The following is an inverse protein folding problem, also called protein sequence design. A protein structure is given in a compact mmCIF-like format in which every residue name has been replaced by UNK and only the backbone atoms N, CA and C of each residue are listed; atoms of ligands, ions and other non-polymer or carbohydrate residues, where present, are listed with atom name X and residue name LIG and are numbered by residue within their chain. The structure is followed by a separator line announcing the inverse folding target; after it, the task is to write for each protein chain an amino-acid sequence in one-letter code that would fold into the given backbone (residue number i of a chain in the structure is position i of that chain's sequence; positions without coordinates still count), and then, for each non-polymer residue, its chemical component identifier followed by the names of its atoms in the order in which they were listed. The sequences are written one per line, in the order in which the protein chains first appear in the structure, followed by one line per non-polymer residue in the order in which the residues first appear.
data_IF_917163733674
#
_entry.id   IF_917163733674
#
_cell.length_a   1.000
_cell.length_b   1.000
_cell.length_c   1.000
_cell.angle_alpha   90.00
_cell.angle_beta   90.00
_cell.angle_gamma   90.00
#
_symmetry.space_group_name_H-M   'P 1'
#
loop_
_entity.id
_entity.type
_entity.pdbx_description
1 polymer ?
#
# COMPACT_ATOMS: atom_id res chain seq x y z
N UNK A 1 -16.94 13.69 -71.02
CA UNK A 1 -15.63 14.46 -70.78
C UNK A 1 -15.99 14.48 -68.97
N UNK A 2 -15.43 13.48 -68.22
CA UNK A 2 -15.86 13.41 -66.54
C UNK A 2 -14.95 14.95 -65.85
N UNK A 3 -16.21 15.38 -65.23
CA UNK A 3 -15.80 16.00 -64.03
C UNK A 3 -15.76 15.54 -62.78
N UNK A 4 -14.84 15.08 -62.09
CA UNK A 4 -14.58 14.46 -60.68
C UNK A 4 -14.97 15.69 -59.79
N UNK A 5 -16.25 14.54 -59.11
CA UNK A 5 -16.52 15.48 -57.56
C UNK A 5 -15.01 15.17 -56.84
N UNK A 6 -14.53 16.31 -55.81
CA UNK A 6 -13.71 16.17 -54.89
C UNK A 6 -14.74 16.47 -53.76
N UNK A 7 -15.15 15.15 -53.11
CA UNK A 7 -15.39 15.55 -51.84
C UNK A 7 -14.12 14.96 -50.84
N UNK A 8 -13.90 17.08 -49.86
CA UNK A 8 -13.16 16.59 -48.75
C UNK A 8 -14.02 16.14 -47.39
N UNK A 9 -13.25 14.77 -47.07
CA UNK A 9 -13.74 14.41 -45.69
C UNK A 9 -12.69 15.17 -44.97
N UNK A 10 -13.45 15.87 -43.77
CA UNK A 10 -12.62 17.07 -43.18
C UNK A 10 -12.77 15.80 -41.66
N UNK A 11 -11.37 15.12 -41.75
CA UNK A 11 -11.24 14.29 -40.46
C UNK A 11 -11.13 15.49 -39.41
N UNK A 12 -12.14 15.49 -38.59
CA UNK A 12 -12.02 15.96 -36.83
C UNK A 12 -11.51 15.02 -36.26
N UNK A 13 -10.27 15.46 -35.46
CA UNK A 13 -9.48 14.85 -34.77
C UNK A 13 -10.96 15.04 -32.80
N UNK A 14 -11.29 13.81 -32.80
CA UNK A 14 -11.89 13.31 -31.57
C UNK A 14 -10.67 13.11 -30.71
N UNK A 15 -10.74 14.68 -30.43
CA UNK A 15 -10.25 15.01 -29.01
C UNK A 15 -11.36 14.41 -28.32
N UNK A 16 -10.95 13.13 -26.97
CA UNK A 16 -11.64 12.27 -26.39
C UNK A 16 -11.24 13.24 -24.78
N UNK A 17 -11.52 13.93 -24.78
CA UNK A 17 -11.00 14.91 -23.39
C UNK A 17 -11.73 14.11 -22.05
N UNK A 18 -10.59 13.05 -21.43
CA UNK A 18 -10.37 12.81 -20.38
C UNK A 18 -10.86 13.89 -19.36
N UNK A 19 -11.68 14.30 -19.12
CA UNK A 19 -11.67 15.18 -17.70
C UNK A 19 -10.26 14.72 -16.58
N UNK A 20 -9.75 15.52 -16.93
CA UNK A 20 -8.59 15.14 -15.75
C UNK A 20 -9.18 15.37 -14.31
N UNK A 21 -9.73 14.70 -13.60
CA UNK A 21 -10.00 14.78 -12.10
C UNK A 21 -8.62 15.28 -11.68
N UNK A 22 -8.76 16.40 -11.60
CA UNK A 22 -8.34 17.15 -10.22
C UNK A 22 -8.27 16.73 -9.12
N UNK A 23 -8.00 14.95 -8.75
CA UNK A 23 -8.08 14.26 -7.65
C UNK A 23 -7.03 15.66 -6.38
N UNK A 24 -7.43 16.36 -6.06
CA UNK A 24 -7.03 17.46 -4.93
C UNK A 24 -7.28 16.58 -3.61
N UNK A 25 -7.68 15.28 -3.34
CA UNK A 25 -8.06 14.49 -2.15
C UNK A 25 -8.66 13.14 -2.40
N UNK A 26 -7.57 11.86 -2.51
CA UNK A 26 -7.82 10.69 -2.31
C UNK A 26 -9.04 10.48 -1.43
N UNK A 27 -10.44 10.02 -2.03
CA UNK A 27 -11.36 9.01 -1.91
C UNK A 27 -11.23 8.42 0.09
N UNK A 28 -12.03 8.53 0.98
CA UNK A 28 -11.76 7.78 1.94
C UNK A 28 -10.68 8.07 2.62
N UNK A 29 -9.30 9.21 2.94
CA UNK A 29 -8.56 9.61 3.06
C UNK A 29 -8.59 9.95 4.85
N UNK A 30 -9.73 10.24 5.20
CA UNK A 30 -10.07 10.16 6.60
C UNK A 30 -10.51 9.57 7.51
N UNK A 31 -9.88 8.44 6.94
CA UNK A 31 -10.70 6.80 7.23
C UNK A 31 -11.45 6.31 8.23
N UNK A 32 -12.55 7.48 7.78
CA UNK A 32 -14.05 7.09 8.60
C UNK A 32 -14.92 5.74 8.08
N UNK A 33 -14.47 5.64 6.34
CA UNK A 33 -15.01 4.49 6.16
C UNK A 33 -14.91 3.30 5.80
N UNK A 34 -15.86 2.38 6.02
CA UNK A 34 -14.91 0.68 6.22
C UNK A 34 -15.83 -0.01 5.78
N UNK A 35 -15.40 -0.98 4.29
CA UNK A 35 -16.18 -2.44 4.05
C UNK A 35 -15.75 -3.06 4.84
N UNK A 36 -16.90 -4.63 5.13
CA UNK A 36 -16.38 -5.41 6.62
C UNK A 36 -16.41 -6.63 5.15
N UNK A 37 -15.10 -7.83 5.37
CA UNK A 37 -15.03 -9.04 4.39
C UNK A 37 -15.59 -9.79 5.80
N UNK A 38 -16.44 -10.71 5.93
CA UNK A 38 -16.38 -11.97 7.02
C UNK A 38 -16.18 -13.12 6.03
N UNK A 39 -14.70 -13.77 6.32
CA UNK A 39 -13.75 -14.91 6.03
C UNK A 39 -14.40 -15.79 6.90
N UNK A 40 -14.70 -16.89 6.35
CA UNK A 40 -14.73 -18.51 7.04
C UNK A 40 -13.63 -19.27 6.64
N UNK A 41 -12.60 -18.97 7.26
CA UNK A 41 -11.60 -19.82 8.01
C UNK A 41 -11.56 -21.53 7.61
N UNK A 42 -10.97 -22.39 6.95
CA UNK A 42 -11.30 -23.64 7.03
C UNK A 42 -11.46 -24.63 8.13
N UNK A 43 -12.09 -25.40 8.15
CA UNK A 43 -11.98 -26.30 9.07
C UNK A 43 -10.57 -26.85 10.02
N UNK A 44 -9.54 -27.44 9.05
CA UNK A 44 -8.63 -27.69 9.37
C UNK A 44 -8.23 -26.55 10.53
N UNK A 45 -7.80 -25.29 10.26
CA UNK A 45 -7.82 -24.57 11.16
C UNK A 45 -8.76 -23.91 12.31
N UNK A 46 -9.86 -24.93 12.40
CA UNK A 46 -10.83 -24.30 13.20
C UNK A 46 -12.04 -23.59 12.93
N UNK A 47 -12.24 -23.39 11.76
CA UNK A 47 -13.38 -23.08 10.97
C UNK A 47 -13.53 -22.02 11.05
N UNK A 48 -13.17 -20.64 11.88
CA UNK A 48 -13.62 -19.62 12.77
C UNK A 48 -14.11 -18.50 11.06
N UNK A 49 -14.92 -17.67 11.71
CA UNK A 49 -15.23 -16.48 10.93
C UNK A 49 -14.37 -15.60 11.44
N UNK A 50 -13.49 -14.56 10.57
CA UNK A 50 -12.77 -13.58 10.86
C UNK A 50 -13.25 -11.90 10.15
N UNK A 51 -13.25 -11.15 10.23
CA UNK A 51 -13.13 -10.24 9.96
C UNK A 51 -12.09 -9.58 9.45
N UNK A 52 -12.32 -9.02 8.03
CA UNK A 52 -10.79 -8.23 7.17
C UNK A 52 -11.90 -7.12 7.21
N UNK A 53 -10.93 -5.86 7.46
CA UNK A 53 -11.38 -4.37 7.93
C UNK A 53 -11.15 -3.86 5.70
N UNK A 54 -11.89 -3.09 5.41
CA UNK A 54 -11.58 -2.52 3.50
C UNK A 54 -11.46 -0.62 4.18
N UNK A 55 -10.76 -0.13 3.37
CA UNK A 55 -11.17 1.23 3.40
C UNK A 55 -11.76 1.23 2.45
N UNK A 56 -12.92 2.46 2.37
CA UNK A 56 -14.10 1.98 1.52
C UNK A 56 -15.39 2.25 2.19
N UNK A 57 -16.17 2.35 0.51
CA UNK A 57 -17.73 2.36 0.70
C UNK A 57 -18.43 1.37 2.06
N UNK A 58 -19.05 1.70 2.66
CA UNK A 58 -19.59 0.82 4.13
C UNK A 58 -20.39 0.04 3.63
N UNK A 59 -19.69 -1.25 3.88
CA UNK A 59 -21.07 -2.60 3.30
C UNK A 59 -20.66 -3.65 4.09
N UNK A 60 -21.22 -4.95 4.32
CA UNK A 60 -20.85 -6.04 4.67
C UNK A 60 -21.29 -7.15 3.50
N UNK A 61 -19.89 -8.20 3.36
CA UNK A 61 -19.93 -9.04 1.95
C UNK A 61 -19.58 -10.54 3.32
N UNK A 62 -20.64 -11.11 3.13
CA UNK A 62 -20.66 -12.36 3.26
C UNK A 62 -20.08 -13.75 3.03
N UNK A 63 -19.10 -13.13 1.91
CA UNK A 63 -18.66 -14.56 1.17
C UNK A 63 -17.05 -14.59 1.78
N UNK A 64 -16.34 -16.19 1.42
CA UNK A 64 -15.26 -15.97 1.73
C UNK A 64 -14.57 -16.44 -0.03
N UNK A 65 -13.76 -15.04 -0.45
CA UNK A 65 -13.21 -15.00 -1.71
C UNK A 65 -12.53 -14.10 -1.92
N UNK A 66 -11.69 -13.78 -2.86
CA UNK A 66 -10.67 -12.12 -2.99
C UNK A 66 -11.54 -10.88 -2.95
N UNK A 67 -10.49 -10.09 -2.77
CA UNK A 67 -11.55 -8.88 -2.90
C UNK A 67 -11.49 -8.36 -4.46
N UNK A 68 -13.00 -8.07 -4.22
CA UNK A 68 -13.28 -7.27 -5.41
C UNK A 68 -12.92 -5.77 -5.79
N UNK A 69 -12.22 -5.73 -6.79
CA UNK A 69 -11.84 -4.22 -6.87
C UNK A 69 -12.67 -2.85 -6.93
N UNK A 70 -12.81 -2.26 -6.06
CA UNK A 70 -13.80 -0.81 -5.76
C UNK A 70 -13.05 0.21 -6.42
N UNK A 71 -13.61 1.35 -5.77
CA UNK A 71 -13.50 2.85 -6.37
C UNK A 71 -12.53 3.20 -5.26
N UNK A 72 -12.18 2.70 -4.12
CA UNK A 72 -11.64 3.17 -2.48
C UNK A 72 -10.28 3.13 -3.84
N UNK A 73 -9.20 3.97 -3.57
CA UNK A 73 -7.66 4.09 -3.53
C UNK A 73 -7.00 3.08 -2.88
N UNK A 74 -7.38 2.46 -2.25
CA UNK A 74 -6.73 1.94 -0.90
C UNK A 74 -6.81 0.75 -0.28
N UNK A 75 -5.82 0.10 -0.17
CA UNK A 75 -5.57 -1.21 -0.02
C UNK A 75 -4.49 -2.01 1.44
N UNK A 76 -5.34 -2.60 2.22
CA UNK A 76 -4.19 -2.74 3.32
C UNK A 76 -3.50 -4.20 3.06
N UNK A 77 -3.06 -4.73 4.12
CA UNK A 77 -2.05 -5.99 4.45
C UNK A 77 -3.05 -6.90 5.61
N UNK A 78 -4.48 -6.51 5.17
CA UNK A 78 -4.76 -7.87 5.89
C UNK A 78 -5.86 -8.31 4.86
N UNK A 79 -6.00 -10.42 4.49
CA UNK A 79 -5.51 -10.57 3.30
C UNK A 79 -6.35 -11.90 3.60
N UNK A 80 -6.87 -12.47 3.12
CA UNK A 80 -7.38 -13.75 2.43
C UNK A 80 -5.86 -14.28 1.94
N UNK A 81 -5.38 -15.60 2.33
CA UNK A 81 -4.27 -16.68 2.39
C UNK A 81 -5.30 -17.66 2.05
N UNK A 82 -4.76 -18.31 0.83
CA UNK A 82 -5.13 -19.59 0.29
C UNK A 82 -4.01 -20.38 0.37
N UNK A 83 -3.31 -20.84 1.28
CA UNK A 83 -1.89 -22.19 1.25
C UNK A 83 -2.78 -23.24 1.63
N UNK A 84 -2.16 -24.51 1.08
CA UNK A 84 -1.78 -25.82 1.12
C UNK A 84 -3.47 -26.18 1.15
N UNK A 85 -3.98 -25.59 0.26
CA UNK A 85 -5.69 -25.56 0.40
C UNK A 85 -6.84 -25.30 1.85
N UNK A 86 -5.76 -24.36 2.44
CA UNK A 86 -6.33 -23.88 3.62
C UNK A 86 -6.72 -22.24 3.62
N UNK A 87 -7.80 -21.86 3.81
CA UNK A 87 -8.40 -20.41 3.58
C UNK A 87 -8.20 -19.99 5.03
N UNK A 88 -7.06 -19.07 5.00
CA UNK A 88 -7.05 -17.90 6.60
C UNK A 88 -7.29 -16.72 6.28
N UNK A 89 -7.66 -15.51 7.15
CA UNK A 89 -8.03 -14.58 7.35
C UNK A 89 -6.48 -13.71 8.06
N UNK A 90 -5.60 -13.16 7.14
CA UNK A 90 -4.33 -12.76 8.24
C UNK A 90 -5.35 -11.19 8.28
N UNK A 91 -4.72 -10.73 9.70
CA UNK A 91 -5.78 -8.78 9.92
C UNK A 91 -5.02 -8.25 10.86
N UNK A 92 -3.88 -7.03 10.08
CA UNK A 92 -3.20 -6.20 10.23
C UNK A 92 -3.69 -4.80 10.75
N UNK A 93 -5.08 -4.59 10.24
CA UNK A 93 -5.88 -3.21 10.25
C UNK A 93 -6.99 -3.28 10.36
N UNK A 94 -7.48 -2.33 11.33
CA UNK A 94 -8.61 -2.22 11.73
C UNK A 94 -9.22 -1.12 11.90
N UNK A 95 -10.47 -0.33 11.68
CA UNK A 95 -11.16 0.47 12.25
C UNK A 95 -11.20 0.96 14.08
N UNK A 96 -10.25 1.84 14.40
CA UNK A 96 -10.11 2.23 15.82
C UNK A 96 -11.04 3.46 15.99
N UNK A 97 -12.50 3.51 17.21
CA UNK A 97 -12.85 4.71 17.31
C UNK A 97 -12.19 5.61 17.33
N UNK A 98 -12.25 7.22 17.22
CA UNK A 98 -11.84 8.41 17.55
C UNK A 98 -13.12 9.48 17.47
N UNK A 99 -12.78 10.24 18.49
CA UNK A 99 -14.42 10.66 18.81
C UNK A 99 -15.67 10.25 18.26
N UNK A 100 -16.20 11.16 17.43
CA UNK A 100 -17.40 10.28 16.43
C UNK A 100 -17.37 9.95 15.27
N UNK A 101 -16.15 9.24 15.12
CA UNK A 101 -15.83 8.74 13.66
C UNK A 101 -14.80 7.56 14.04
N UNK A 102 -13.57 6.88 12.86
CA UNK A 102 -12.75 6.35 13.34
C UNK A 102 -11.94 6.65 12.58
N UNK A 103 -10.35 5.99 12.96
CA UNK A 103 -9.22 6.46 12.47
C UNK A 103 -8.53 5.08 11.87
N UNK A 104 -7.60 5.20 11.39
CA UNK A 104 -7.13 3.91 10.67
C UNK A 104 -6.01 3.12 12.10
N UNK A 105 -6.09 2.11 12.11
CA UNK A 105 -5.24 1.86 12.95
C UNK A 105 -4.51 0.62 12.68
N UNK A 106 -3.26 0.27 12.62
CA UNK A 106 -2.46 -0.73 11.97
C UNK A 106 -1.11 -1.14 13.45
N UNK A 107 -1.44 -2.51 13.12
CA UNK A 107 -0.64 -3.24 14.40
C UNK A 107 0.20 -4.72 12.98
N UNK A 108 1.43 -4.68 13.94
CA UNK A 108 2.37 -5.86 13.87
C UNK A 108 2.06 -6.78 15.17
N UNK A 109 1.80 -8.21 14.67
CA UNK A 109 1.40 -9.19 15.13
C UNK A 109 2.07 -10.58 14.72
N UNK A 110 1.88 -11.68 15.69
CA UNK A 110 1.88 -12.64 15.37
C UNK A 110 0.79 -13.49 14.63
N UNK A 111 0.80 -13.95 13.60
CA UNK A 111 -0.52 -14.60 12.52
C UNK A 111 -0.07 -15.97 12.66
N UNK A 112 -1.05 -16.89 13.49
CA UNK A 112 -0.82 -17.89 14.23
C UNK A 112 -1.85 -18.69 13.10
N UNK A 113 -1.28 -19.83 12.61
CA UNK A 113 -2.23 -21.41 12.15
C UNK A 113 -1.92 -22.19 13.15
N UNK A 114 -3.37 -22.82 13.35
CA UNK A 114 -3.33 -24.31 14.20
C UNK A 114 -4.03 -25.13 13.47
N UNK A 115 -3.19 -25.97 13.07
CA UNK A 115 -3.69 -27.08 12.14
C UNK A 115 -4.21 -28.32 12.99
N UNK A 116 -5.78 -28.71 12.85
CA UNK A 116 -6.11 -29.59 14.00
C UNK A 116 -5.73 -29.54 15.73
N UNK A 117 -5.68 -28.48 15.88
CA UNK A 117 -5.10 -28.04 17.35
C UNK A 117 -3.36 -28.29 17.52
N UNK A 118 -3.10 -29.00 16.60
CA UNK A 118 -1.74 -29.89 17.14
C UNK A 118 -0.74 -29.05 16.65
N UNK A 119 -0.82 -28.58 15.25
CA UNK A 119 0.48 -28.05 14.82
C UNK A 119 0.60 -26.42 15.07
N UNK A 120 1.63 -25.83 15.41
CA UNK A 120 1.25 -24.21 15.54
C UNK A 120 2.35 -23.61 14.18
N UNK A 121 1.88 -22.95 13.33
CA UNK A 121 2.98 -22.19 12.73
C UNK A 121 2.80 -20.97 12.87
N UNK A 122 3.67 -20.12 12.61
CA UNK A 122 3.31 -18.69 13.37
C UNK A 122 4.34 -18.05 12.33
N UNK A 123 4.00 -16.57 11.50
CA UNK A 123 4.86 -15.90 11.22
C UNK A 123 4.12 -14.54 11.47
N UNK A 124 5.38 -13.65 11.78
CA UNK A 124 5.44 -12.25 12.00
C UNK A 124 4.78 -11.64 10.66
N UNK A 125 3.27 -10.69 10.59
CA UNK A 125 2.88 -9.33 10.01
C UNK A 125 2.49 -8.52 10.51
N UNK A 126 3.06 -7.32 10.53
CA UNK A 126 3.11 -5.99 9.98
C UNK A 126 2.55 -5.40 9.24
N UNK A 127 1.26 -4.81 10.01
CA UNK A 127 0.46 -4.17 9.08
C UNK A 127 0.95 -3.12 8.27
N UNK A 128 0.47 -2.86 7.15
CA UNK A 128 -0.14 -1.69 6.55
C UNK A 128 -1.07 -1.31 5.66
N UNK A 129 -1.31 0.13 5.04
CA UNK A 129 -2.30 0.23 4.07
C UNK A 129 -1.74 1.35 3.22
N UNK A 130 -1.44 0.88 1.87
CA UNK A 130 -1.47 1.74 0.82
C UNK A 130 -2.44 2.21 -0.06
N UNK A 131 -1.69 3.15 -1.11
CA UNK A 131 -2.44 3.16 -2.31
C UNK A 131 -2.71 2.58 -3.21
N UNK A 132 -3.38 1.62 -4.00
CA UNK A 132 -2.94 0.54 -4.73
C UNK A 132 -3.99 -0.78 -5.01
N UNK A 133 -3.70 -1.98 -4.97
CA UNK A 133 -4.57 -2.95 -4.73
C UNK A 133 -3.83 -4.05 -4.27
N UNK A 134 -4.65 -5.28 -3.41
CA UNK A 134 -3.49 -6.34 -3.01
C UNK A 134 -4.49 -7.77 -4.14
N UNK A 135 -3.42 -8.62 -4.91
CA UNK A 135 -3.88 -9.83 -5.61
C UNK A 135 -4.32 -10.88 -4.66
N UNK A 136 -5.69 -11.04 -4.39
CA UNK A 136 -6.23 -12.29 -3.49
C UNK A 136 -6.69 -13.30 -4.27
N UNK A 137 -6.33 -14.81 -4.10
CA UNK A 137 -5.88 -15.03 -2.67
C UNK A 137 -4.41 -14.62 -2.57
N UNK A 138 -3.72 -14.67 -0.81
CA UNK A 138 -2.09 -15.19 -0.72
C UNK A 138 -1.82 -16.23 -0.70
N UNK A 139 -1.41 -17.12 -2.15
CA UNK A 139 -1.00 -18.60 -2.52
C UNK A 139 0.12 -19.04 -1.90
N UNK A 140 1.67 -17.62 -1.51
CA UNK A 140 2.33 -18.64 -1.32
C UNK A 140 3.18 -17.47 -0.23
N UNK A 141 3.99 -17.65 0.98
CA UNK A 141 4.97 -16.90 1.58
C UNK A 141 6.08 -16.49 0.93
N UNK A 142 6.25 -17.20 -0.28
CA UNK A 142 7.41 -16.80 -0.83
C UNK A 142 7.31 -15.12 -1.64
N UNK A 143 7.93 -14.54 -1.23
CA UNK A 143 8.40 -12.93 -1.86
C UNK A 143 6.63 -12.99 -1.65
N UNK A 144 6.06 -12.41 -0.61
CA UNK A 144 4.78 -11.71 -0.74
C UNK A 144 4.50 -10.34 -1.52
N UNK A 145 5.20 -9.68 -1.12
CA UNK A 145 5.30 -8.21 -2.25
C UNK A 145 5.09 -7.96 -3.55
N UNK A 146 5.15 -9.43 -3.97
CA UNK A 146 4.52 -9.53 -5.29
C UNK A 146 3.23 -9.56 -6.10
N UNK A 147 2.20 -9.36 -5.13
CA UNK A 147 1.12 -9.18 -4.57
C UNK A 147 0.70 -7.79 -4.22
N UNK A 148 1.38 -6.95 -4.41
CA UNK A 148 0.68 -5.70 -3.51
C UNK A 148 0.88 -4.75 -4.70
N UNK A 149 0.28 -4.41 -5.15
CA UNK A 149 0.20 -3.86 -6.82
C UNK A 149 0.25 -2.08 -6.04
N UNK A 150 1.10 -1.62 -6.28
CA UNK A 150 1.25 -0.58 -5.51
C UNK A 150 1.12 0.76 -6.31
N UNK A 151 0.38 2.35 -5.95
CA UNK A 151 0.28 3.53 -6.64
C UNK A 151 -0.62 3.45 -7.56
N UNK A 152 -1.62 4.51 -7.48
CA UNK A 152 -2.95 4.67 -8.12
C UNK A 152 -2.15 6.30 -8.89
N UNK A 153 -2.99 6.08 -10.13
CA UNK A 153 -3.04 7.06 -11.36
C UNK A 153 -3.11 8.51 -10.71
N UNK A 154 -2.12 9.29 -10.57
CA UNK A 154 -2.00 10.99 -9.80
C UNK A 154 -1.11 11.59 -10.99
N UNK A 155 -1.52 12.76 -11.53
CA UNK A 155 -0.97 13.92 -11.99
C UNK A 155 -0.43 14.99 -11.29
N UNK A 156 -0.46 15.31 -10.40
CA UNK A 156 -0.50 16.77 -9.72
C UNK A 156 0.75 16.56 -9.27
N UNK A 157 1.65 17.65 -8.56
CA UNK A 157 2.68 18.12 -8.10
C UNK A 157 2.36 18.71 -6.47
N UNK A 158 1.91 17.78 -5.55
CA UNK A 158 1.51 18.27 -4.05
C UNK A 158 2.91 18.14 -3.01
N UNK A 159 3.06 19.79 -2.79
CA UNK A 159 4.11 20.01 -1.91
C UNK A 159 4.45 18.90 -0.33
N UNK A 160 3.05 19.01 -0.11
CA UNK A 160 3.16 17.72 1.33
C UNK A 160 2.07 17.03 1.10
N UNK A 161 2.11 15.76 2.51
CA UNK A 161 0.71 15.24 2.47
C UNK A 161 0.75 15.94 3.85
N UNK A 162 -0.71 16.16 4.49
CA UNK A 162 -1.32 16.49 5.98
C UNK A 162 -1.87 15.31 6.79
N UNK A 163 -1.37 14.86 7.60
CA UNK A 163 -2.22 13.90 8.39
C UNK A 163 -2.28 14.01 10.02
N UNK A 164 -3.33 13.39 10.73
CA UNK A 164 -2.94 13.45 12.18
C UNK A 164 -2.46 11.67 12.35
N UNK A 165 -1.58 12.17 13.32
CA UNK A 165 -1.47 10.19 13.81
C UNK A 165 -0.97 10.22 15.42
N UNK A 166 -0.62 8.86 15.91
CA UNK A 166 -0.23 8.42 16.69
C UNK A 166 0.43 7.25 16.94
N UNK A 167 1.50 6.98 17.79
CA UNK A 167 1.98 5.58 17.63
C UNK A 167 2.92 5.24 18.66
N UNK A 168 3.03 3.84 18.92
CA UNK A 168 3.22 2.68 19.95
C UNK A 168 4.24 1.74 19.13
N UNK A 169 5.59 2.34 19.22
CA UNK A 169 6.66 1.90 18.61
C UNK A 169 7.85 1.50 19.82
N UNK A 170 8.63 1.18 19.32
CA UNK A 170 10.59 0.47 19.95
C UNK A 170 10.19 -1.05 20.37
N UNK A 171 9.54 -2.05 19.92
CA UNK A 171 9.26 -3.37 20.16
C UNK A 171 10.57 -3.79 19.94
N UNK A 172 11.12 -5.31 20.35
CA UNK A 172 12.37 -6.10 19.56
C UNK A 172 11.75 -6.37 18.37
N UNK A 173 12.98 -6.09 17.39
CA UNK A 173 12.67 -6.34 16.00
C UNK A 173 12.83 -7.63 15.75
N UNK A 174 12.40 -8.47 15.03
CA UNK A 174 12.46 -9.48 14.65
C UNK A 174 11.90 -10.12 13.48
N UNK A 175 12.67 -11.17 13.00
CA UNK A 175 12.38 -11.48 11.61
C UNK A 175 11.51 -13.01 11.91
N UNK A 176 10.19 -13.24 11.88
CA UNK A 176 9.35 -14.51 11.86
C UNK A 176 8.91 -15.04 10.49
N UNK A 177 9.04 -16.18 10.23
CA UNK A 177 8.56 -16.56 8.59
C UNK A 177 7.92 -17.85 9.18
N UNK A 178 7.11 -18.59 8.66
CA UNK A 178 7.07 -20.31 8.58
C UNK A 178 8.10 -21.36 9.52
N UNK A 179 9.40 -20.71 8.91
CA UNK A 179 10.22 -21.86 8.09
C UNK A 179 12.27 -21.22 8.99
N UNK A 180 11.77 -19.61 9.17
CA UNK A 180 13.03 -19.30 10.50
C UNK A 180 12.67 -17.97 11.26
N UNK A 181 12.84 -18.17 12.10
CA UNK A 181 12.87 -16.82 13.05
C UNK A 181 14.62 -16.14 13.85
N UNK A 182 14.40 -15.24 13.59
CA UNK A 182 15.53 -14.75 13.90
C UNK A 182 15.07 -13.18 14.74
N UNK A 183 16.03 -12.90 15.89
CA UNK A 183 15.93 -11.26 16.34
C UNK A 183 16.81 -10.13 15.16
N UNK A 184 16.10 -9.21 14.95
CA UNK A 184 16.95 -8.32 14.15
C UNK A 184 17.75 -7.49 15.07
N UNK A 185 18.72 -6.29 14.53
CA UNK A 185 19.33 -5.47 15.33
C UNK A 185 18.24 -4.08 15.69
N UNK A 186 18.27 -3.63 16.37
CA UNK A 186 17.89 -1.71 16.90
C UNK A 186 16.12 -2.73 17.39
N UNK A 187 15.73 -1.22 17.85
CA UNK A 187 13.63 -1.31 17.63
C UNK A 187 12.93 -1.22 16.30
N UNK A 188 11.75 -1.36 16.45
CA UNK A 188 11.02 -1.39 15.60
C UNK A 188 10.54 0.28 15.12
N UNK A 189 10.07 0.41 14.29
CA UNK A 189 9.82 2.09 13.96
C UNK A 189 8.96 1.42 13.17
N UNK A 190 7.50 2.57 13.34
CA UNK A 190 6.29 2.90 11.97
C UNK A 190 7.45 3.66 11.04
N UNK A 191 6.60 3.42 9.73
CA UNK A 191 6.76 4.11 8.26
C UNK A 191 5.83 4.86 7.69
N UNK A 192 6.02 6.19 7.32
CA UNK A 192 4.91 6.44 6.48
C UNK A 192 5.75 7.18 5.44
N UNK A 193 5.64 6.51 4.14
CA UNK A 193 6.39 7.11 2.79
C UNK A 193 4.84 7.70 1.85
N UNK A 194 5.75 8.34 0.98
CA UNK A 194 4.82 8.98 -0.14
C UNK A 194 6.21 8.66 -1.53
N UNK A 195 5.67 8.61 -2.48
CA UNK A 195 6.55 8.45 -3.40
C UNK A 195 5.50 8.14 -5.06
N UNK A 196 6.17 9.88 -5.36
CA UNK A 196 5.83 10.04 -6.60
C UNK A 196 6.33 8.96 -7.77
N UNK A 197 5.88 8.33 -8.41
CA UNK A 197 6.63 7.96 -10.16
C UNK A 197 5.60 8.26 -11.38
N UNK A 198 6.85 8.73 -12.03
CA UNK A 198 6.81 8.69 -13.83
C UNK A 198 6.81 7.07 -14.37
N UNK A 199 5.50 6.26 -14.48
CA UNK A 199 5.81 4.99 -14.94
C UNK A 199 5.55 4.96 -16.46
N UNK A 200 6.11 3.98 -16.99
CA UNK A 200 5.76 3.24 -18.14
C UNK A 200 6.15 2.19 -18.53
N UNK A 201 5.65 1.90 -19.70
CA UNK A 201 5.53 -0.09 -20.45
C UNK A 201 6.64 0.32 -21.73
N UNK A 202 7.75 -0.28 -21.29
CA UNK A 202 8.63 -0.27 -22.78
C UNK A 202 7.79 -1.85 -23.89
N UNK A 203 8.60 -1.27 -25.53
CA UNK A 203 7.96 -2.80 -26.50
C UNK A 203 8.03 -3.83 -26.11
N UNK A 204 8.85 -4.27 -25.09
CA UNK A 204 8.72 -5.62 -24.51
C UNK A 204 7.52 -5.97 -23.28
N UNK A 205 7.05 -4.83 -22.97
CA UNK A 205 6.55 -5.10 -21.87
C UNK A 205 6.77 -4.97 -20.30
N UNK A 206 7.86 -4.69 -20.46
CA UNK A 206 8.88 -4.48 -18.81
C UNK A 206 8.14 -3.23 -18.49
N UNK A 207 7.72 -3.15 -17.09
CA UNK A 207 7.50 -1.64 -16.32
C UNK A 207 9.04 -0.94 -15.49
N UNK A 208 9.02 0.61 -16.13
CA UNK A 208 9.81 0.84 -15.67
C UNK A 208 9.20 2.61 -14.82
N UNK A 209 9.95 2.80 -14.05
CA UNK A 209 9.84 3.94 -13.45
C UNK A 209 11.17 4.97 -13.04
N UNK A 210 10.52 6.47 -13.18
CA UNK A 210 11.37 7.34 -12.22
C UNK A 210 10.92 7.80 -10.94
N UNK A 211 11.88 7.95 -10.55
CA UNK A 211 11.22 8.77 -8.84
C UNK A 211 11.05 9.97 -9.29
N UNK A 212 9.93 10.91 -8.63
CA UNK A 212 9.67 12.18 -9.48
C UNK A 212 9.89 12.76 -7.79
N UNK A 213 9.33 12.22 -6.80
CA UNK A 213 9.29 13.20 -5.51
C UNK A 213 9.53 11.87 -4.44
N UNK A 214 9.87 12.02 -3.13
CA UNK A 214 9.63 10.98 -2.08
C UNK A 214 9.63 12.37 -0.73
N UNK A 215 8.70 12.01 0.28
CA UNK A 215 8.22 11.71 1.26
C UNK A 215 8.54 11.06 2.42
N UNK A 216 9.06 11.08 3.44
CA UNK A 216 9.75 9.45 4.12
C UNK A 216 9.36 10.28 5.54
N UNK A 217 9.00 9.34 6.56
CA UNK A 217 9.10 9.91 8.37
C UNK A 217 9.07 8.27 8.72
N UNK A 218 10.20 8.20 9.87
CA UNK A 218 10.03 6.95 10.81
C UNK A 218 9.75 7.88 12.19
N UNK A 219 8.70 6.76 12.43
CA UNK A 219 8.18 7.18 13.79
C UNK A 219 9.22 6.71 14.75
N UNK A 220 10.47 6.73 15.50
CA UNK A 220 11.04 5.70 16.54
C UNK A 220 10.97 5.63 17.69
N UNK A 221 10.07 6.49 18.14
CA UNK A 221 9.14 6.58 19.50
C UNK A 221 8.32 6.81 19.75
N UNK A 222 7.36 6.00 20.99
CA UNK A 222 6.12 6.29 20.57
C UNK A 222 5.28 7.37 21.27
N UNK A 223 3.96 7.78 20.52
CA UNK A 223 3.86 9.06 20.78
C UNK A 223 2.25 8.65 21.07
N UNK A 224 2.05 8.96 22.41
CA UNK A 224 0.92 8.55 23.14
C UNK A 224 -0.31 9.26 22.78
N UNK A 225 -0.02 10.75 23.14
CA UNK A 225 -1.52 11.72 21.94
C UNK A 225 -1.11 11.68 20.54
N UNK A 226 -2.16 11.99 20.42
CA UNK A 226 -2.56 12.63 18.59
C UNK A 226 -1.89 14.25 18.36
N UNK A 227 -0.77 13.70 17.19
CA UNK A 227 -0.09 14.67 16.47
C UNK A 227 -1.13 15.29 15.47
N UNK A 228 -1.73 16.25 15.70
CA UNK A 228 -3.09 16.52 14.66
C UNK A 228 -2.50 17.30 13.84
N UNK A 229 -2.56 17.37 12.50
CA UNK A 229 -1.79 18.00 10.97
C UNK A 229 -0.79 17.93 10.64
N UNK A 230 0.13 17.02 11.03
CA UNK A 230 1.23 16.83 11.08
C UNK A 230 1.81 16.54 9.11
N UNK A 231 2.13 17.89 8.83
CA UNK A 231 3.26 17.75 7.42
C UNK A 231 4.14 17.18 7.33
N UNK A 232 4.08 16.65 6.30
CA UNK A 232 5.42 15.50 5.46
C UNK A 232 5.59 16.14 4.33
N UNK A 233 6.46 16.81 4.16
CA UNK A 233 7.37 17.49 2.86
C UNK A 233 7.43 16.56 2.23
N UNK A 234 6.97 17.03 0.71
CA UNK A 234 7.35 16.48 -0.67
C UNK A 234 8.89 16.84 -0.96
N UNK A 235 10.11 16.30 -1.54
CA UNK A 235 11.30 16.60 -1.78
C UNK A 235 11.24 16.06 -3.54
N UNK A 236 11.25 17.16 -4.36
CA UNK A 236 11.30 16.43 -6.15
C UNK A 236 12.73 16.48 -6.30
N UNK A 237 12.39 15.20 -7.59
CA UNK A 237 14.25 14.90 -7.29
C UNK A 237 15.16 14.17 -7.12
N UNK A 238 16.39 14.52 -7.40
CA UNK A 238 17.22 13.56 -6.35
C UNK A 238 17.28 14.01 -5.19
N UNK A 239 16.95 13.45 -4.11
CA UNK A 239 17.21 13.25 -2.47
C UNK A 239 18.76 13.40 -2.23
N UNK A 240 19.20 12.39 -2.55
CA UNK A 240 20.13 11.67 -2.33
C UNK A 240 21.69 13.00 -1.14
N UNK A 241 21.46 13.74 -1.79
CA UNK A 241 22.16 14.95 -0.82
C UNK A 241 21.49 15.54 0.11
N UNK A 242 20.34 15.55 0.21
CA UNK A 242 19.83 16.26 1.42
C UNK A 242 19.50 16.06 3.03
N UNK A 243 19.50 17.02 3.61
CA UNK A 243 19.85 16.33 5.20
C UNK A 243 18.59 15.17 5.52
N UNK A 244 19.36 14.50 6.10
CA UNK A 244 18.64 13.27 6.98
C UNK A 244 18.18 12.25 5.97
N UNK A 245 18.72 11.97 4.20
CA UNK A 245 18.75 11.50 3.63
C UNK A 245 19.37 10.04 3.98
N UNK A 246 18.25 8.99 4.20
CA UNK A 246 18.78 7.69 4.53
C UNK A 246 18.62 6.39 3.25
N UNK A 247 19.71 5.35 3.14
CA UNK A 247 19.27 4.49 1.72
C UNK A 247 18.07 3.71 1.52
N UNK A 248 17.01 3.98 2.47
CA UNK A 248 15.88 3.35 2.07
C UNK A 248 14.56 4.31 1.57
N UNK A 249 15.19 5.77 1.73
CA UNK A 249 14.49 6.32 1.01
C UNK A 249 14.55 6.61 -0.68
N UNK A 250 15.91 5.71 -0.97
CA UNK A 250 16.00 5.89 -2.60
C UNK A 250 15.48 5.36 -3.26
N UNK A 251 15.48 5.00 -4.93
CA UNK A 251 15.52 4.32 -5.87
C UNK A 251 15.96 3.44 -5.70
N UNK A 252 15.48 1.71 -6.29
CA UNK A 252 16.22 1.10 -6.25
C UNK A 252 16.34 -0.13 -4.60
N UNK A 253 15.19 0.13 -3.64
CA UNK A 253 15.61 0.14 -2.35
C UNK A 253 15.33 -1.35 -2.77
N UNK A 254 15.93 -2.50 -2.38
CA UNK A 254 16.15 -4.04 -2.64
C UNK A 254 15.04 -5.08 -1.46
N UNK A 255 14.57 -4.15 -0.42
CA UNK A 255 14.28 -4.66 0.79
C UNK A 255 12.53 -4.56 0.21
N UNK A 256 12.22 -3.45 -0.64
CA UNK A 256 10.68 -3.04 -1.03
C UNK A 256 10.36 -2.59 -2.53
N UNK A 257 10.79 -4.39 -3.75
CA UNK A 257 10.38 -3.97 -4.89
C UNK A 257 8.85 -3.63 -5.06
N UNK A 258 9.06 -2.31 -5.51
CA UNK A 258 7.49 -2.26 -6.47
C UNK A 258 7.00 -3.17 -7.71
N UNK A 259 5.59 -3.66 -7.60
CA UNK A 259 5.22 -4.85 -8.69
C UNK A 259 3.86 -3.96 -9.41
N UNK A 260 4.05 -4.43 -10.54
CA UNK A 260 2.56 -3.83 -11.23
C UNK A 260 2.44 -5.27 -12.19
N UNK A 261 1.07 -4.27 -12.53
CA UNK A 261 0.65 -5.44 -14.29
C UNK A 261 0.61 -5.12 -15.32
N UNK A 262 1.37 -5.04 -15.81
CA UNK A 262 1.87 -5.10 -17.56
C UNK A 262 0.36 -5.10 -18.24
N UNK A 263 0.49 -4.25 -19.68
CA UNK A 263 -0.84 -4.35 -20.41
C UNK A 263 -1.35 -5.34 -20.83
N UNK A 264 -0.52 -6.62 -20.83
CA UNK A 264 -0.89 -7.96 -21.21
C UNK A 264 -1.36 -8.71 -20.05
N UNK A 265 -1.36 -8.15 -18.54
CA UNK A 265 -1.97 -8.76 -17.51
C UNK A 265 -1.00 -9.62 -16.49
N UNK A 266 0.22 -9.63 -17.28
CA UNK A 266 1.70 -10.30 -16.57
C UNK A 266 2.10 -9.33 -15.33
N UNK A 267 2.18 -9.92 -14.63
CA UNK A 267 2.77 -9.50 -12.85
C UNK A 267 4.36 -9.19 -13.36
N UNK A 268 4.52 -8.39 -13.08
CA UNK A 268 5.89 -7.72 -12.88
C UNK A 268 6.59 -6.62 -11.90
N UNK A 269 7.84 -7.03 -11.33
CA UNK A 269 8.68 -6.03 -10.64
C UNK A 269 8.57 -4.60 -11.91
N UNK A 270 8.80 -3.80 -11.29
CA UNK A 270 8.92 -1.80 -11.95
C UNK A 270 10.20 -1.77 -11.59
N UNK A 271 10.68 -1.30 -12.75
CA UNK A 271 12.07 -1.08 -12.61
C UNK A 271 12.44 0.45 -12.19
N UNK A 272 12.57 0.73 -11.23
CA UNK A 272 12.63 2.39 -10.77
C UNK A 272 14.56 2.59 -10.59
N UNK A 273 15.06 2.78 -11.31
CA UNK A 273 16.61 3.30 -10.97
C UNK A 273 17.19 5.15 -11.31
N UNK A 274 16.08 5.40 -11.88
CA UNK A 274 16.81 6.62 -11.50
C UNK A 274 15.75 7.87 -11.21
N UNK A 275 16.22 8.92 -10.49
CA UNK A 275 15.55 9.85 -9.95
C UNK A 275 14.69 10.79 -11.78
N UNK A 276 13.73 11.37 -11.88
CA UNK A 276 13.26 12.14 -12.85
C UNK A 276 13.70 13.80 -12.76
N UNK A 277 13.53 14.45 -13.63
CA UNK A 277 13.75 16.40 -13.49
C UNK A 277 12.49 16.46 -11.89
N UNK A 278 13.13 17.55 -10.95
CA UNK A 278 12.15 18.43 -10.47
C UNK A 278 11.05 18.56 -10.92
N UNK A 279 10.95 18.73 -12.34
CA UNK A 279 9.96 19.36 -13.01
C UNK A 279 8.77 18.24 -13.37
N UNK A 280 9.43 17.17 -13.89
CA UNK A 280 8.87 15.85 -14.34
C UNK A 280 7.56 15.68 -13.71
N UNK A 281 6.18 15.98 -14.36
CA UNK A 281 5.25 15.55 -13.80
C UNK A 281 4.43 13.79 -13.38
N UNK A 282 4.72 13.13 -12.45
CA UNK A 282 3.91 12.08 -12.04
C UNK A 282 3.11 11.29 -13.23
N UNK A 283 3.21 10.41 -13.38
CA UNK A 283 2.01 9.00 -13.46
C UNK A 283 1.39 8.79 -12.53
N UNK A 284 1.71 8.37 -11.33
CA UNK A 284 1.34 7.88 -10.14
C UNK A 284 2.25 8.39 -9.03
N UNK A 285 0.72 7.88 -7.65
CA UNK A 285 1.24 8.42 -6.06
C UNK A 285 1.36 6.95 -5.75
N UNK A 286 1.87 6.93 -4.66
CA UNK A 286 2.45 5.80 -3.77
C UNK A 286 2.31 6.39 -1.93
N UNK A 287 0.84 5.98 -1.56
CA UNK A 287 1.09 6.39 -0.25
C UNK A 287 1.20 5.37 0.75
N UNK A 288 1.77 4.97 1.29
CA UNK A 288 2.18 3.67 2.37
C UNK A 288 2.28 4.17 3.69
N UNK A 289 1.65 3.59 4.86
CA UNK A 289 1.53 3.59 6.22
C UNK A 289 1.76 2.54 6.66
N UNK A 290 2.35 2.37 7.79
CA UNK A 290 3.07 0.59 8.22
C UNK A 290 4.03 0.69 10.05
N UNK A 291 3.30 -0.45 10.34
CA UNK A 291 3.28 -0.53 11.96
C UNK A 291 5.34 -0.98 11.93
N UNK A 292 5.70 -1.24 10.93
CA UNK A 292 7.15 -1.39 11.17
C UNK A 292 8.01 -1.61 9.65
N UNK A 293 9.23 -1.72 9.64
CA UNK A 293 10.04 -1.33 8.71
C UNK A 293 11.08 -3.00 8.72
N UNK A 294 11.39 -3.15 7.40
CA UNK A 294 12.84 -4.10 6.86
C UNK A 294 11.80 -5.00 5.47
N UNK A 295 10.65 -5.20 5.33
CA UNK A 295 10.21 -5.76 4.41
C UNK A 295 9.18 -7.08 5.09
N UNK A 296 8.59 -8.06 4.09
CA UNK A 296 7.49 -9.12 4.47
C UNK A 296 8.75 -10.23 5.80
N UNK A 297 7.85 -10.74 6.90
CA UNK A 297 8.02 -11.11 7.93
C UNK A 297 9.02 -10.29 8.82
N UNK A 298 8.94 -8.83 8.67
CA UNK A 298 9.63 -8.07 9.41
C UNK A 298 8.74 -7.52 10.63
N UNK A 299 9.14 -7.57 11.84
CA UNK A 299 8.44 -6.17 12.54
C UNK A 299 8.78 -6.69 14.12
N UNK A 300 7.89 -5.82 15.04
CA UNK A 300 7.35 -6.21 16.41
C UNK A 300 6.16 -6.82 17.12
N UNK A 301 6.20 -7.67 17.99
CA UNK A 301 4.85 -7.81 18.32
C UNK A 301 3.84 -6.57 19.48
N UNK A 302 2.87 -5.94 18.64
CA UNK A 302 2.30 -5.12 19.46
C UNK A 302 2.29 -3.74 19.42
N UNK A 303 3.47 -3.45 18.34
CA UNK A 303 3.14 -2.27 18.15
C UNK A 303 2.46 -1.83 16.98
N UNK A 304 2.11 -0.38 16.55
CA UNK A 304 1.08 0.33 16.68
C UNK A 304 1.34 1.52 15.63
N UNK A 305 0.78 1.41 14.52
CA UNK A 305 0.90 3.11 13.64
C UNK A 305 -0.65 3.68 14.30
N UNK A 306 -1.07 4.57 14.59
CA UNK A 306 -2.67 5.25 14.37
C UNK A 306 -2.37 6.21 13.12
N UNK A 307 -3.56 6.60 12.53
CA UNK A 307 -3.27 7.50 11.15
C UNK A 307 -4.62 7.83 10.88
N UNK A 308 -4.99 9.03 10.67
CA UNK A 308 -6.38 10.01 10.36
C UNK A 308 -6.18 11.23 9.86
N UNK A 309 -7.25 11.33 8.94
CA UNK A 309 -7.34 13.13 8.30
C UNK A 309 -6.27 13.34 7.93
N UNK A 310 -6.08 12.18 6.83
CA UNK A 310 -4.63 12.76 5.47
C UNK A 310 -5.54 13.49 4.37
N UNK A 311 -5.12 14.30 4.27
CA UNK A 311 -4.89 15.28 3.01
C UNK A 311 -3.99 15.16 2.16
N UNK A 312 -3.73 15.66 1.09
CA UNK A 312 -2.82 15.95 0.07
C UNK A 312 -2.79 17.63 -0.07
N UNK A 313 -1.44 18.28 -0.05
CA UNK A 313 -1.12 19.49 -0.08
C UNK A 313 -0.65 20.40 -1.42
N UNK A 314 -1.66 20.80 -1.99
CA UNK A 314 -0.50 21.09 -3.20
C UNK A 314 0.19 22.11 -2.98
#
# INVERSE_FOLDING_TARGET
MVKQIFSTLLLAPAFVGMAQLKVTQLRYSDFDSWQVRNIKESFLIGGNVKQIYEIGKPDTINETGPRKRTDSPWETSSSLIHAASVDKASVTVYPEKRGDGYCLRIESKLEEVKVLGMVNLTCMASGSVFTGFLIEPIESSDNPMQYMMQGVPYTAKPRAIKFDYKAKVGGKRQYKSVSKSMDLEGKNEAEVSVVLQRRWEDASGKLHAKRVATAYMRIKESVNDWQNGYELPLQYGDITNEPGYQDYMGVNYKNYPYWGINSKGVRMQISEKEYADPDEMPTHIIIRFSSGYGGAFCGAIGDRLWVDNLKIIE
#
